data_IF_197404522090
#
_entry.id   IF_197404522090
#
_cell.length_a   1.000
_cell.length_b   1.000
_cell.length_c   1.000
_cell.angle_alpha   90.00
_cell.angle_beta   90.00
_cell.angle_gamma   90.00
#
_symmetry.space_group_name_H-M   'P 1'
#
loop_
_entity.id
_entity.type
_entity.pdbx_description
1 polymer ?
#
# COMPACT_ATOMS: atom_id res chain seq x y z
N UNK A 1 2.37 8.52 -9.16
CA UNK A 1 1.89 7.00 -8.86
C UNK A 1 1.14 6.58 -7.43
N UNK A 2 1.92 6.60 -6.04
CA UNK A 2 1.06 6.97 -4.92
C UNK A 2 0.12 7.81 -4.78
N UNK A 3 -0.14 9.07 -4.95
CA UNK A 3 -1.29 9.45 -4.84
C UNK A 3 -2.83 9.12 -5.86
N UNK A 4 -2.63 8.38 -6.80
CA UNK A 4 -3.36 7.83 -7.81
C UNK A 4 -4.29 6.73 -6.68
N UNK A 5 -2.95 5.75 -6.10
CA UNK A 5 -3.62 4.05 -5.22
C UNK A 5 -3.31 4.12 -4.16
N UNK A 6 -2.68 5.05 -3.65
CA UNK A 6 -2.61 4.78 -2.44
C UNK A 6 -3.05 6.02 -1.17
N UNK A 7 -3.05 7.34 -1.94
CA UNK A 7 -3.25 8.32 -0.80
C UNK A 7 -5.31 8.79 -0.76
N UNK A 8 -5.94 8.12 -1.11
CA UNK A 8 -7.14 7.33 -0.73
C UNK A 8 -7.31 7.78 0.53
N UNK A 9 -6.09 6.85 1.38
CA UNK A 9 -6.42 6.06 2.65
C UNK A 9 -5.31 6.40 3.34
N UNK A 10 -3.82 6.46 2.65
CA UNK A 10 -2.22 6.86 3.52
C UNK A 10 -2.22 7.92 3.36
N UNK A 11 -3.05 9.04 3.45
CA UNK A 11 -2.79 10.58 3.49
C UNK A 11 -1.60 11.30 3.99
N UNK A 12 -1.82 12.38 3.80
CA UNK A 12 -0.39 13.74 4.33
C UNK A 12 0.91 12.41 3.56
N UNK A 13 0.70 11.71 2.71
CA UNK A 13 1.99 11.26 1.89
C UNK A 13 2.33 10.21 2.72
N UNK A 14 1.47 9.41 3.71
CA UNK A 14 1.59 8.57 4.53
C UNK A 14 2.51 8.73 5.95
N UNK A 15 2.10 9.88 6.51
CA UNK A 15 2.04 10.19 7.45
C UNK A 15 1.25 10.10 8.69
N UNK A 16 -0.05 10.01 8.10
CA UNK A 16 -1.26 9.90 9.14
C UNK A 16 -0.98 8.38 9.88
N UNK A 17 -1.14 8.15 10.87
CA UNK A 17 -1.47 6.90 11.44
C UNK A 17 -2.82 6.52 12.47
N UNK A 18 -3.88 7.65 12.54
CA UNK A 18 -4.82 7.52 12.90
C UNK A 18 -6.00 6.14 12.62
N UNK A 19 -6.71 7.11 11.14
CA UNK A 19 -7.51 5.84 10.70
C UNK A 19 -6.99 4.67 10.13
N UNK A 20 -5.56 4.94 9.54
CA UNK A 20 -5.17 4.35 8.47
C UNK A 20 -3.22 4.06 8.68
N UNK A 21 -2.68 2.86 8.65
CA UNK A 21 -1.51 3.15 9.02
C UNK A 21 -0.75 3.94 8.28
N UNK A 22 0.19 4.78 9.07
CA UNK A 22 1.72 5.36 8.71
C UNK A 22 2.40 4.07 7.69
N UNK A 23 3.17 4.95 6.45
CA UNK A 23 3.67 4.65 5.33
C UNK A 23 4.76 5.17 5.55
N UNK A 24 4.80 6.23 5.92
CA UNK A 24 6.24 7.25 5.72
C UNK A 24 7.26 7.16 6.72
N UNK A 25 8.66 6.54 6.44
CA UNK A 25 9.63 6.40 7.36
C UNK A 25 9.65 5.28 7.84
N UNK A 26 8.97 4.10 7.19
CA UNK A 26 8.52 2.68 7.38
C UNK A 26 10.23 2.18 6.50
N UNK A 27 10.65 1.28 7.30
CA UNK A 27 11.97 0.71 6.63
C UNK A 27 11.51 -0.03 5.18
N UNK A 28 12.55 0.24 4.09
CA UNK A 28 12.72 -0.09 3.13
C UNK A 28 11.78 -1.43 2.85
N UNK A 29 12.69 -2.43 3.09
CA UNK A 29 12.57 -4.20 3.81
C UNK A 29 11.40 -4.08 3.98
N UNK A 30 10.47 -3.93 4.77
CA UNK A 30 9.56 -4.47 5.99
C UNK A 30 8.02 -3.64 4.26
N UNK A 31 8.35 -2.36 4.04
CA UNK A 31 7.63 -1.98 2.92
C UNK A 31 7.17 -3.11 1.76
N UNK A 32 8.48 -3.18 1.37
CA UNK A 32 8.42 -4.55 0.51
C UNK A 32 8.00 -6.08 0.54
N UNK A 33 8.10 -6.46 2.02
CA UNK A 33 8.02 -7.62 2.21
C UNK A 33 6.09 -7.41 2.73
N UNK A 34 5.23 -6.56 3.24
CA UNK A 34 4.25 -6.29 3.17
C UNK A 34 3.58 -6.43 1.81
N UNK A 35 3.94 -5.58 1.15
CA UNK A 35 3.31 -5.58 -0.14
C UNK A 35 3.60 -6.97 -1.28
N UNK A 36 5.01 -7.39 -0.85
CA UNK A 36 4.95 -9.06 -1.88
C UNK A 36 4.17 -10.04 -0.61
N UNK A 37 3.69 -9.66 0.37
CA UNK A 37 2.65 -10.46 1.35
C UNK A 37 1.06 -10.72 0.46
N UNK A 38 0.87 -9.22 0.33
CA UNK A 38 -0.78 -9.33 -0.07
C UNK A 38 -0.71 -9.21 -1.76
N UNK A 39 0.51 -9.42 -2.46
CA UNK A 39 0.19 -9.36 -3.47
C UNK A 39 0.40 -11.31 -3.46
N UNK A 40 1.63 -11.58 -2.95
CA UNK A 40 0.85 -13.51 -3.04
C UNK A 40 -0.23 -14.26 -2.46
N UNK A 41 -0.60 -13.47 -1.49
CA UNK A 41 -1.66 -13.87 -0.95
C UNK A 41 -1.57 -14.49 0.98
N UNK A 42 -0.10 -14.50 0.56
CA UNK A 42 0.42 -14.97 2.03
C UNK A 42 -0.21 -14.17 3.14
N UNK A 43 -0.57 -12.43 3.07
CA UNK A 43 -1.15 -11.63 3.57
C UNK A 43 -2.69 -11.40 3.18
N UNK A 44 -3.54 -12.14 3.44
CA UNK A 44 -4.66 -12.13 2.65
C UNK A 44 -5.47 -10.91 3.20
N UNK A 45 -5.83 -9.66 2.62
CA UNK A 45 -6.86 -8.71 2.91
C UNK A 45 -8.01 -9.30 3.60
N UNK A 46 -8.78 -10.19 2.64
CA UNK A 46 -10.10 -10.54 3.40
C UNK A 46 -10.14 -10.68 4.92
N UNK A 47 -9.42 -11.15 5.24
CA UNK A 47 -8.92 -11.72 6.78
C UNK A 47 -8.91 -10.43 7.71
N UNK A 48 -8.14 -9.27 7.42
CA UNK A 48 -7.98 -8.12 8.05
C UNK A 48 -9.69 -7.66 8.92
N UNK A 49 -9.70 -7.36 10.02
CA UNK A 49 -11.03 -7.16 10.64
C UNK A 49 -11.27 -5.60 10.54
N UNK A 50 -10.32 -4.46 10.18
CA UNK A 50 -10.28 -3.37 10.75
C UNK A 50 -10.47 -3.00 9.61
N UNK A 51 -10.74 -3.52 8.32
CA UNK A 51 -11.26 -3.11 7.16
C UNK A 51 -12.37 -3.27 6.63
N UNK A 52 -13.06 -2.54 6.53
CA UNK A 52 -14.60 -2.56 5.52
C UNK A 52 -14.85 -3.25 4.41
N UNK A 53 -15.13 -3.87 3.94
CA UNK A 53 -15.81 -4.64 2.76
C UNK A 53 -15.42 -3.55 1.25
N UNK A 54 -15.71 -2.73 1.51
CA UNK A 54 -15.00 -0.91 0.56
C UNK A 54 -13.85 -0.92 0.69
N UNK A 55 -12.72 -0.94 1.69
CA UNK A 55 -11.74 -0.80 1.52
C UNK A 55 -11.34 -1.64 1.17
N UNK A 56 -11.19 -3.29 1.71
CA UNK A 56 -10.96 -4.32 0.59
C UNK A 56 -10.50 -4.83 -0.59
N UNK A 57 -11.88 -4.16 -0.90
CA UNK A 57 -12.35 -4.29 -2.36
C UNK A 57 -11.39 -3.14 -3.52
N UNK A 58 -11.45 -1.47 -2.67
CA UNK A 58 -10.13 -0.86 -3.08
C UNK A 58 -9.19 -1.12 -2.85
N UNK A 59 -8.55 -1.92 -2.06
CA UNK A 59 -7.24 -2.11 -1.55
C UNK A 59 -6.50 -3.31 -3.28
N UNK A 60 -7.43 -3.95 -2.76
CA UNK A 60 -7.24 -5.33 -3.84
C UNK A 60 -7.53 -4.66 -5.69
N UNK A 61 -8.32 -4.03 -5.95
CA UNK A 61 -8.14 -3.13 -7.30
C UNK A 61 -6.85 -2.55 -7.61
N UNK A 62 -6.77 -1.27 -6.52
CA UNK A 62 -5.80 -0.78 -6.76
C UNK A 62 -4.23 -1.23 -6.56
N UNK A 63 -3.85 -2.30 -5.65
CA UNK A 63 -2.80 -3.05 -6.26
C UNK A 63 -3.03 -4.40 -7.66
N UNK A 64 -4.19 -4.44 -7.73
CA UNK A 64 -4.38 -5.17 -9.47
C UNK A 64 -4.00 -4.17 -10.51
N UNK A 65 -4.25 -3.11 -10.27
CA UNK A 65 -4.85 -2.00 -11.40
C UNK A 65 -3.32 -1.11 -11.63
N UNK A 66 -2.41 -1.18 -10.01
CA UNK A 66 -0.91 -1.11 -10.47
C UNK A 66 0.04 -1.77 -11.29
N UNK A 67 -0.49 -3.10 -10.44
CA UNK A 67 0.25 -4.07 -11.37
C UNK A 67 0.54 -4.37 -12.78
N UNK A 68 -0.62 -4.06 -13.21
CA UNK A 68 -1.66 -3.95 -14.25
C UNK A 68 -0.82 -2.81 -15.42
N UNK A 69 -0.85 -1.69 -14.71
CA UNK A 69 0.03 -0.56 -15.61
C UNK A 69 1.20 -0.18 -15.28
N UNK A 70 1.62 -0.61 -13.95
CA UNK A 70 3.06 -0.06 -14.13
C UNK A 70 4.28 -0.89 -13.59
N UNK A 71 3.71 -2.51 -13.64
CA UNK A 71 4.27 -3.52 -13.03
C UNK A 71 5.21 -3.77 -11.94
N UNK A 72 6.11 -3.91 -11.80
CA UNK A 72 7.13 -3.92 -10.67
C UNK A 72 7.63 -2.89 -10.13
N UNK A 73 8.06 -2.30 -11.16
CA UNK A 73 8.64 -0.88 -11.53
C UNK A 73 8.29 0.14 -10.30
N UNK A 74 6.27 -0.29 -10.91
CA UNK A 74 5.92 1.05 -10.03
C UNK A 74 5.15 0.55 -8.52
N UNK A 75 5.85 -0.70 -8.42
CA UNK A 75 5.16 -1.00 -6.79
C UNK A 75 7.38 -0.53 -6.01
N UNK A 76 7.95 -0.77 -6.67
CA UNK A 76 9.41 -0.08 -5.96
C UNK A 76 9.29 1.47 -5.91
N UNK A 77 8.60 1.76 -7.35
CA UNK A 77 8.59 3.53 -7.19
C UNK A 77 7.80 3.80 -5.72
N UNK A 78 6.83 3.22 -5.50
CA UNK A 78 5.54 3.37 -3.99
C UNK A 78 6.56 3.06 -2.63
N UNK A 79 7.32 2.16 -2.86
CA UNK A 79 8.13 1.60 -1.44
C UNK A 79 9.20 2.51 -1.42
N UNK A 80 9.75 3.15 -2.03
CA UNK A 80 10.84 4.65 -2.15
C UNK A 80 10.32 5.61 -1.80
N UNK A 81 9.28 5.60 -2.56
CA UNK A 81 8.64 7.51 -2.29
C UNK A 81 8.22 7.31 -0.58
N UNK A 82 7.30 5.95 0.12
CA UNK A 82 7.59 6.17 1.47
C UNK A 82 8.48 5.91 2.26
N UNK A 83 9.89 5.35 1.43
CA UNK A 83 10.68 4.86 2.50
C UNK A 83 11.90 6.11 2.55
N UNK A 84 11.73 7.06 1.59
CA UNK A 84 12.61 7.88 1.46
C UNK A 84 11.51 9.30 2.53
N UNK A 85 10.58 9.08 2.87
CA UNK A 85 10.00 10.22 3.86
C UNK A 85 10.55 10.54 5.56
N UNK A 86 10.56 11.46 5.84
CA UNK A 86 11.23 11.42 7.00
C UNK A 86 10.33 11.99 8.17
#
# INVERSE_FOLDING_TARGET
>A
LSRKYCQDCHEKDGYTGVDYPSLAGQPVPYLTYQLADFLSGSRNIDDNPAMSKKEKRKKKRNLADLKAAEGDAGFQAIIDFYGSRK
#
